data_IF_352927489574
#
_entry.id   IF_352927489574
#
_cell.length_a   1.000
_cell.length_b   1.000
_cell.length_c   1.000
_cell.angle_alpha   90.00
_cell.angle_beta   90.00
_cell.angle_gamma   90.00
#
_symmetry.space_group_name_H-M   'P 1'
#
loop_
_entity.id
_entity.type
_entity.pdbx_description
1 polymer ?
#
# COMPACT_ATOMS: atom_id res chain seq x y z
N UNK A 1 -7.57 12.95 -14.22
CA UNK A 1 -7.63 11.85 -14.72
C UNK A 1 -8.46 11.43 -15.47
N UNK A 2 -8.53 10.50 -16.72
CA UNK A 2 -9.42 9.87 -17.36
C UNK A 2 -10.46 9.04 -17.05
N UNK A 3 -11.88 8.66 -17.47
CA UNK A 3 -12.41 7.60 -17.15
C UNK A 3 -11.77 5.98 -17.02
N UNK A 4 -10.86 6.00 -18.93
CA UNK A 4 -10.19 4.63 -18.90
C UNK A 4 -9.05 4.38 -18.07
N UNK A 5 -8.13 5.67 -17.53
CA UNK A 5 -7.78 4.96 -16.66
C UNK A 5 -7.91 4.90 -15.46
N UNK A 6 -8.80 5.39 -14.72
CA UNK A 6 -9.91 5.15 -13.65
C UNK A 6 -9.98 3.26 -13.60
N UNK A 7 -10.78 3.32 -14.55
CA UNK A 7 -11.25 1.80 -14.87
C UNK A 7 -10.17 1.03 -14.89
N UNK A 8 -9.52 1.56 -15.34
CA UNK A 8 -8.08 0.17 -15.65
C UNK A 8 -7.57 0.15 -14.10
N UNK A 9 -7.51 0.98 -13.15
CA UNK A 9 -6.77 1.42 -11.99
C UNK A 9 -8.04 0.52 -11.19
N UNK A 10 -9.16 0.69 -10.93
CA UNK A 10 -10.06 -0.17 -10.35
C UNK A 10 -10.03 -1.72 -11.04
N UNK A 11 -10.12 -1.96 -12.53
CA UNK A 11 -9.99 -3.50 -13.11
C UNK A 11 -8.49 -4.33 -12.36
N UNK A 12 -7.66 -3.40 -12.42
CA UNK A 12 -6.11 -3.93 -11.83
C UNK A 12 -6.05 -4.33 -10.37
N UNK A 13 -7.17 -3.07 -9.37
CA UNK A 13 -7.09 -3.59 -7.86
C UNK A 13 -7.64 -4.91 -7.74
N UNK A 14 -9.25 -4.95 -8.42
CA UNK A 14 -9.81 -5.86 -8.24
C UNK A 14 -9.44 -7.57 -8.56
N UNK A 15 -8.06 -7.64 -10.06
CA UNK A 15 -7.49 -8.94 -10.38
C UNK A 15 -6.67 -9.18 -9.30
N UNK A 16 -6.21 -8.28 -8.17
CA UNK A 16 -5.33 -8.37 -7.16
C UNK A 16 -6.14 -9.09 -5.92
N UNK A 17 -7.69 -8.50 -5.88
CA UNK A 17 -8.35 -8.95 -5.14
C UNK A 17 -8.62 -10.39 -4.97
N UNK A 18 -8.96 -10.42 -6.28
CA UNK A 18 -9.52 -12.02 -6.91
C UNK A 18 -8.75 -12.72 -7.31
N UNK A 19 -7.81 -12.69 -7.29
CA UNK A 19 -6.22 -13.62 -7.69
C UNK A 19 -6.34 -15.06 -7.94
N UNK A 20 -6.03 -15.79 -8.98
CA UNK A 20 -6.87 -17.37 -8.64
C UNK A 20 -6.23 -17.87 -7.47
N UNK A 21 -6.66 -18.96 -6.60
CA UNK A 21 -5.77 -19.39 -5.83
C UNK A 21 -6.50 -21.12 -5.50
N UNK A 22 -5.51 -21.48 -5.17
CA UNK A 22 -5.90 -23.12 -5.17
C UNK A 22 -6.37 -23.37 -3.88
N UNK A 23 -6.92 -24.82 -4.01
CA UNK A 23 -7.59 -24.74 -2.71
C UNK A 23 -7.28 -24.70 -1.21
N UNK A 24 -5.53 -25.03 -1.25
CA UNK A 24 -4.86 -24.81 0.01
C UNK A 24 -4.62 -23.23 0.37
N UNK A 25 -4.84 -22.51 -0.88
CA UNK A 25 -4.39 -21.16 -0.75
C UNK A 25 -5.71 -20.49 -0.33
N UNK A 26 -6.58 -20.90 -0.75
CA UNK A 26 -7.88 -20.36 -0.55
C UNK A 26 -8.39 -20.76 1.20
N UNK A 27 -8.17 -21.67 1.46
CA UNK A 27 -7.89 -22.06 3.04
C UNK A 27 -7.17 -21.29 3.79
N UNK A 28 -6.16 -21.26 3.66
CA UNK A 28 -5.41 -19.92 4.03
C UNK A 28 -5.76 -18.71 4.58
N UNK A 29 -6.72 -18.45 3.37
CA UNK A 29 -6.76 -16.87 3.26
C UNK A 29 -8.08 -16.65 3.81
N UNK A 30 -8.66 -17.84 3.99
CA UNK A 30 -9.87 -18.24 4.87
C UNK A 30 -9.86 -17.75 6.32
N UNK A 31 -8.47 -18.36 7.12
CA UNK A 31 -7.93 -18.46 8.21
C UNK A 31 -7.47 -16.85 8.36
N UNK A 32 -6.18 -16.59 7.84
CA UNK A 32 -6.05 -15.45 7.75
C UNK A 32 -7.40 -14.66 8.01
N UNK A 33 -8.20 -14.39 6.97
CA UNK A 33 -9.44 -13.31 7.83
C UNK A 33 -10.38 -13.51 8.75
N UNK A 34 -10.54 -15.08 9.69
CA UNK A 34 -10.49 -15.21 10.45
C UNK A 34 -9.58 -14.56 11.52
N UNK A 35 -8.71 -15.10 11.68
CA UNK A 35 -7.84 -14.57 12.67
C UNK A 35 -7.58 -13.11 12.58
N UNK A 36 -7.81 -12.29 11.73
CA UNK A 36 -7.50 -10.66 11.87
C UNK A 36 -9.00 -9.91 12.09
N UNK A 37 -10.15 -11.08 12.02
CA UNK A 37 -11.90 -10.54 12.15
C UNK A 37 -11.88 -10.15 11.46
N UNK A 38 -11.77 -10.37 10.04
CA UNK A 38 -12.51 -9.76 8.61
C UNK A 38 -14.04 -10.35 8.03
N UNK A 39 -14.36 -9.98 7.82
CA UNK A 39 -16.18 -10.93 8.24
C UNK A 39 -16.44 -10.63 6.30
N UNK A 40 -16.88 -11.82 6.07
CA UNK A 40 -17.51 -11.53 4.32
C UNK A 40 -18.61 -10.20 4.62
N UNK A 41 -19.19 -9.74 5.19
CA UNK A 41 -19.80 -8.20 4.87
C UNK A 41 -18.81 -7.22 4.72
N UNK A 42 -17.76 -6.99 5.38
CA UNK A 42 -16.87 -6.17 5.15
C UNK A 42 -15.90 -6.37 3.60
N UNK A 43 -15.40 -7.78 3.70
CA UNK A 43 -15.19 -8.23 2.53
C UNK A 43 -15.53 -7.68 0.86
N UNK A 44 -16.98 -7.51 1.70
CA UNK A 44 -18.36 -7.04 0.16
C UNK A 44 -17.97 -5.87 0.08
N UNK A 45 -18.22 -5.02 1.51
CA UNK A 45 -18.51 -3.26 1.63
C UNK A 45 -16.92 -2.94 0.62
N UNK A 46 -16.14 -3.33 0.93
CA UNK A 46 -14.73 -3.06 0.17
C UNK A 46 -14.67 -3.14 -1.02
N UNK A 47 -15.14 -4.28 -1.57
CA UNK A 47 -15.27 -4.27 -3.06
C UNK A 47 -16.23 -3.51 -3.46
N UNK A 48 -17.33 -3.29 -2.91
CA UNK A 48 -18.22 -2.05 -3.37
C UNK A 48 -17.53 -0.80 -3.55
N UNK A 49 -17.00 -0.28 -2.26
CA UNK A 49 -15.37 0.32 -2.32
C UNK A 49 -14.86 0.48 -3.41
N UNK A 50 -14.15 -0.30 -3.62
CA UNK A 50 -12.93 -0.63 -4.58
C UNK A 50 -13.72 -0.33 -5.98
N UNK A 51 -14.90 -0.58 -6.28
CA UNK A 51 -15.54 -0.44 -8.04
C UNK A 51 -16.76 0.94 -8.09
N UNK A 52 -16.98 1.24 -6.92
CA UNK A 52 -17.43 2.65 -6.98
C UNK A 52 -15.95 3.75 -6.65
N UNK A 53 -14.99 3.24 -6.79
CA UNK A 53 -14.17 4.79 -6.84
C UNK A 53 -14.42 5.65 -7.89
N UNK A 54 -14.05 7.02 -7.71
CA UNK A 54 -13.77 8.04 -8.23
C UNK A 54 -12.82 8.91 -8.15
N UNK A 55 -12.73 10.03 -9.21
CA UNK A 55 -11.63 10.98 -9.11
C UNK A 55 -11.83 11.55 -7.52
N UNK A 56 -12.76 11.70 -6.75
CA UNK A 56 -12.78 12.68 -5.67
C UNK A 56 -12.34 11.85 -5.11
N UNK A 57 -12.33 10.52 -4.87
CA UNK A 57 -11.15 9.77 -3.67
C UNK A 57 -9.78 9.24 -3.51
N UNK A 58 -8.95 9.95 -5.02
CA UNK A 58 -7.86 10.01 -4.96
C UNK A 58 -7.53 11.41 -4.72
N UNK A 59 -8.10 12.34 -4.40
CA UNK A 59 -7.95 13.72 -4.36
C UNK A 59 -8.42 13.77 -2.43
N UNK A 60 -9.03 13.14 -2.18
CA UNK A 60 -8.94 12.58 -0.41
C UNK A 60 -7.94 12.04 0.36
N UNK A 61 -7.51 10.69 -0.68
CA UNK A 61 -6.13 9.93 -0.53
C UNK A 61 -5.22 10.56 -0.35
N UNK A 62 -5.04 11.89 -1.44
CA UNK A 62 -3.66 12.86 -1.37
C UNK A 62 -3.49 13.40 -0.12
N UNK A 63 -4.58 14.05 0.33
CA UNK A 63 -4.67 14.93 1.93
C UNK A 63 -4.15 14.01 2.48
N UNK A 64 -4.58 12.82 2.68
CA UNK A 64 -3.98 11.51 3.87
C UNK A 64 -2.57 11.58 3.94
N UNK A 65 -2.55 11.10 2.49
CA UNK A 65 -0.99 10.66 2.11
C UNK A 65 0.25 11.45 2.42
N UNK A 66 -0.58 13.17 2.22
CA UNK A 66 0.67 14.30 2.27
C UNK A 66 0.77 14.04 3.88
N UNK A 67 -0.15 14.11 4.95
CA UNK A 67 0.84 13.60 5.98
C UNK A 67 2.11 12.82 6.52
N UNK A 68 2.80 11.54 5.47
CA UNK A 68 3.40 11.25 5.38
C UNK A 68 4.86 12.12 5.17
N UNK A 69 4.74 13.27 4.42
CA UNK A 69 5.63 13.99 4.18
C UNK A 69 6.22 14.67 5.41
N UNK A 70 5.63 14.53 6.19
CA UNK A 70 5.71 16.00 7.80
C UNK A 70 6.40 14.89 8.71
N UNK A 71 5.58 14.02 8.58
CA UNK A 71 5.32 12.58 9.93
C UNK A 71 6.34 11.31 9.27
N UNK A 72 6.74 10.81 7.97
CA UNK A 72 7.46 9.51 7.62
C UNK A 72 8.54 9.18 8.24
N UNK A 73 8.63 8.15 8.55
CA UNK A 73 9.73 7.73 9.08
C UNK A 73 10.68 6.94 7.76
N UNK A 74 12.12 7.40 7.34
CA UNK A 74 12.85 7.21 6.40
C UNK A 74 13.58 6.28 6.52
N UNK A 75 13.75 5.08 5.74
CA UNK A 75 14.61 4.09 5.95
C UNK A 75 14.87 3.18 4.77
N UNK A 76 16.49 3.50 4.54
CA UNK A 76 16.59 2.93 3.25
C UNK A 76 18.41 1.60 3.51
N UNK A 77 18.81 1.20 2.66
CA UNK A 77 19.44 -0.09 2.97
C UNK A 77 20.30 0.46 1.90
N UNK A 78 21.21 1.01 1.53
CA UNK A 78 22.50 1.39 0.48
C UNK A 78 23.93 1.75 1.12
N UNK A 79 24.89 1.48 0.26
CA UNK A 79 26.59 1.33 0.29
C UNK A 79 26.85 2.57 0.90
N UNK A 80 27.67 2.33 2.12
CA UNK A 80 28.01 3.87 3.53
C UNK A 80 28.61 4.84 2.51
N UNK A 81 28.85 5.07 1.02
CA UNK A 81 29.37 6.24 0.35
C UNK A 81 27.56 6.98 0.38
N UNK A 82 27.15 6.44 -0.02
CA UNK A 82 25.68 6.69 -0.40
C UNK A 82 25.15 7.44 0.67
N UNK A 83 24.82 6.97 1.76
CA UNK A 83 24.53 7.13 3.43
C UNK A 83 25.34 8.67 3.59
N UNK A 84 26.44 8.39 3.65
CA UNK A 84 27.21 9.59 3.54
C UNK A 84 27.35 11.21 3.04
N UNK A 85 26.87 10.50 1.72
CA UNK A 85 26.68 11.60 0.37
C UNK A 85 25.12 11.81 0.88
N UNK A 86 24.16 11.57 0.94
CA UNK A 86 22.93 11.86 1.32
C UNK A 86 22.88 12.67 2.90
N UNK A 87 23.71 12.11 4.05
CA UNK A 87 23.55 13.17 5.04
C UNK A 87 24.51 14.44 4.89
N UNK A 88 25.17 14.41 4.11
CA UNK A 88 25.68 15.60 3.69
C UNK A 88 24.82 16.70 3.12
N UNK A 89 24.13 16.24 2.21
CA UNK A 89 23.30 17.18 1.69
C UNK A 89 22.24 17.71 2.69
N UNK A 90 21.74 16.66 3.20
CA UNK A 90 20.30 16.47 4.31
C UNK A 90 20.86 15.70 5.29
N UNK A 91 20.72 15.53 6.48
CA UNK A 91 20.68 14.95 7.67
C UNK A 91 19.35 14.17 7.58
N UNK A 92 18.88 13.29 6.79
CA UNK A 92 18.15 12.45 6.67
C UNK A 92 17.88 11.16 7.23
N UNK A 93 18.92 10.96 7.80
CA UNK A 93 19.05 9.28 8.01
C UNK A 93 20.12 9.22 9.75
N UNK A 94 19.02 9.71 10.13
CA UNK A 94 19.63 9.57 12.38
C UNK A 94 20.61 8.71 12.72
N UNK A 95 20.17 7.31 12.25
CA UNK A 95 20.28 6.41 13.05
C UNK A 95 21.06 5.47 11.53
N UNK A 96 22.13 5.05 11.84
CA UNK A 96 23.07 3.86 10.41
C UNK A 96 23.30 2.47 11.39
N UNK A 97 22.13 1.92 11.07
CA UNK A 97 22.56 0.22 11.23
C UNK A 97 23.65 -0.29 10.19
N UNK A 98 24.81 -0.50 10.20
CA UNK A 98 25.69 -2.00 9.33
C UNK A 98 25.02 -3.26 9.34
N UNK A 99 24.87 -3.38 8.27
CA UNK A 99 24.31 -4.92 8.36
C UNK A 99 25.75 -5.66 8.01
N UNK A 100 25.64 -7.08 8.02
CA UNK A 100 27.09 -7.76 7.87
C UNK A 100 27.34 -7.92 6.68
#
# INVERSE_FOLDING_TARGET
MDDDVLTKAIIGTIGAVDSYQLPDAKGYSSLMRYLLGITDEECQQRREEILSTSLKDFNEFADAVATIRDNGVVVAVASPNDVEAANKEKAVFPEIKKCL
#
